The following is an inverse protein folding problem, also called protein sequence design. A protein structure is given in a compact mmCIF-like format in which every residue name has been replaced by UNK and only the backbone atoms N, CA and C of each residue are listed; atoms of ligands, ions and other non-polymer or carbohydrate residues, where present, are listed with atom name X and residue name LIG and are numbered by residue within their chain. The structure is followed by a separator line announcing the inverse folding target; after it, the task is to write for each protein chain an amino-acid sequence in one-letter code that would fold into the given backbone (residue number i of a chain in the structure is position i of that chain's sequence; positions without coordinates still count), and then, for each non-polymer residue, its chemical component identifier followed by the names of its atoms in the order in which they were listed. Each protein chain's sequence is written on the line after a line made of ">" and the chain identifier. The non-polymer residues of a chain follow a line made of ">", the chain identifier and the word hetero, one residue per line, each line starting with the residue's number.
data_IF_107155605398
#
_entry.id   IF_107155605398
#
_cell.length_a   1.000
_cell.length_b   1.000
_cell.length_c   1.000
_cell.angle_alpha   90.00
_cell.angle_beta   90.00
_cell.angle_gamma   90.00
#
_symmetry.space_group_name_H-M   'P 1'
#
loop_
_entity.id
_entity.type
_entity.pdbx_description
1 polymer ?
#
# COMPACT_ATOMS: atom_id res chain seq x y z
N UNK A 1 -3.38 26.37 -21.74
CA UNK A 1 -2.71 25.49 -20.57
C UNK A 1 -3.55 25.04 -19.94
N UNK A 2 -3.21 23.36 -20.53
CA UNK A 2 -4.13 22.11 -19.17
C UNK A 2 -3.92 22.63 -18.04
N UNK A 3 -4.69 22.79 -16.68
CA UNK A 3 -4.67 22.87 -16.05
C UNK A 3 -4.48 21.19 -15.49
N UNK A 4 -2.95 20.55 -14.91
CA UNK A 4 -2.87 19.28 -14.56
C UNK A 4 -4.06 19.62 -12.96
N UNK A 5 -5.22 18.79 -13.31
CA UNK A 5 -6.20 18.55 -11.97
C UNK A 5 -4.71 18.04 -10.46
N UNK A 6 -4.89 18.54 -9.38
CA UNK A 6 -4.70 17.93 -8.07
C UNK A 6 -4.82 16.65 -7.77
N UNK A 7 -3.60 16.22 -7.35
CA UNK A 7 -3.68 14.52 -7.07
C UNK A 7 -4.64 14.13 -6.12
N UNK A 8 -5.54 13.33 -6.11
CA UNK A 8 -6.69 12.81 -4.59
C UNK A 8 -5.79 12.96 -3.38
N UNK A 9 -6.27 13.41 -2.25
CA UNK A 9 -5.86 13.47 -1.14
C UNK A 9 -6.76 12.87 0.28
N UNK A 10 -7.79 12.55 -0.55
CA UNK A 10 -8.96 11.88 0.74
C UNK A 10 -9.86 10.19 0.18
N UNK A 11 -9.89 9.69 1.07
CA UNK A 11 -10.45 8.42 0.63
C UNK A 11 -11.24 8.44 -0.35
N UNK A 12 -12.11 9.23 -0.73
CA UNK A 12 -13.60 9.67 -1.30
C UNK A 12 -12.69 10.00 -2.77
N UNK A 13 -11.60 11.05 -2.85
CA UNK A 13 -11.14 11.67 -4.25
C UNK A 13 -10.87 10.32 -4.62
N UNK A 14 -9.42 9.46 -3.86
CA UNK A 14 -9.00 8.34 -4.41
C UNK A 14 -10.14 7.38 -5.26
N UNK A 15 -10.91 6.71 -3.84
CA UNK A 15 -12.24 6.02 -4.97
C UNK A 15 -12.68 6.94 -6.13
N UNK A 16 -13.14 7.67 -5.99
CA UNK A 16 -13.91 8.43 -7.42
C UNK A 16 -12.41 8.43 -8.67
N UNK A 17 -11.03 8.39 -8.50
CA UNK A 17 -10.06 7.98 -9.51
C UNK A 17 -9.84 7.07 -9.93
N UNK A 18 -10.25 5.45 -9.26
CA UNK A 18 -10.60 4.60 -9.58
C UNK A 18 -11.85 4.12 -10.37
N UNK A 19 -12.82 4.85 -10.24
CA UNK A 19 -14.17 4.25 -10.36
C UNK A 19 -14.16 5.34 -12.18
N UNK A 20 -12.91 6.12 -12.35
CA UNK A 20 -13.10 6.65 -13.48
C UNK A 20 -12.70 5.85 -15.06
N UNK A 21 -13.22 6.42 -15.88
CA UNK A 21 -13.49 5.16 -17.25
C UNK A 21 -12.18 5.12 -17.50
N UNK A 22 -10.75 5.71 -17.63
CA UNK A 22 -9.52 4.83 -18.08
C UNK A 22 -9.13 3.84 -17.03
N UNK A 23 -9.44 3.76 -15.57
CA UNK A 23 -9.20 3.26 -14.40
C UNK A 23 -10.01 1.71 -14.87
N UNK A 24 -11.41 1.48 -15.16
CA UNK A 24 -12.65 1.08 -15.22
C UNK A 24 -12.19 -0.11 -16.39
N UNK A 25 -11.47 -0.02 -17.41
CA UNK A 25 -10.47 -0.60 -18.49
C UNK A 25 -9.42 -1.51 -18.38
N UNK A 26 -8.78 -1.55 -17.32
CA UNK A 26 -7.77 -2.02 -16.92
C UNK A 26 -8.30 -3.13 -16.31
N UNK A 27 -7.60 -3.98 -17.07
CA UNK A 27 -7.57 -6.00 -17.17
C UNK A 27 -7.23 -6.22 -15.63
N UNK A 28 -7.63 -7.68 -14.95
CA UNK A 28 -6.73 -8.13 -13.86
C UNK A 28 -6.97 -7.46 -12.45
N UNK A 29 -7.59 -6.87 -12.06
CA UNK A 29 -7.37 -5.50 -10.76
C UNK A 29 -7.54 -5.90 -9.72
N UNK A 30 -8.28 -7.20 -9.77
CA UNK A 30 -9.03 -7.76 -8.29
C UNK A 30 -8.53 -9.26 -8.49
N UNK A 31 -8.14 -9.55 -7.36
CA UNK A 31 -8.03 -10.96 -6.88
C UNK A 31 -7.89 -11.31 -5.32
N UNK A 32 -8.13 -12.65 -5.07
CA UNK A 32 -8.03 -13.57 -3.86
C UNK A 32 -7.78 -14.82 -4.32
N UNK A 33 -6.73 -14.60 -4.04
CA UNK A 33 -5.34 -16.20 -3.89
C UNK A 33 -5.58 -16.86 -2.22
N UNK A 34 -6.04 -18.16 -2.45
CA UNK A 34 -5.65 -19.06 -1.46
C UNK A 34 -4.56 -19.58 -1.42
N UNK A 35 -3.20 -19.56 -0.53
CA UNK A 35 -1.84 -20.09 -0.95
C UNK A 35 -1.48 -20.77 0.32
N UNK A 36 -1.76 -22.04 0.35
CA UNK A 36 -2.15 -22.77 1.81
C UNK A 36 -2.68 -22.33 2.66
N UNK A 37 -2.16 -21.52 3.75
CA UNK A 37 -2.70 -21.25 5.07
C UNK A 37 -2.73 -19.74 4.77
N UNK A 38 -2.29 -18.94 3.60
CA UNK A 38 -2.69 -17.27 3.76
C UNK A 38 -3.43 -16.75 2.82
N UNK A 39 -4.49 -16.00 2.91
CA UNK A 39 -4.87 -15.53 2.13
C UNK A 39 -4.04 -14.10 1.19
N UNK A 40 -3.59 -14.02 -0.28
CA UNK A 40 -3.06 -13.10 -0.95
C UNK A 40 -4.62 -12.32 -1.54
N UNK A 41 -4.61 -10.97 -1.09
CA UNK A 41 -5.50 -10.35 -1.87
C UNK A 41 -5.15 -9.19 -2.39
N UNK A 42 -5.93 -8.89 -3.97
CA UNK A 42 -5.23 -7.59 -4.63
C UNK A 42 -6.00 -6.87 -5.32
N UNK A 43 -6.46 -5.50 -5.05
CA UNK A 43 -7.17 -4.31 -5.63
C UNK A 43 -6.53 -3.32 -5.87
N UNK A 44 -7.14 -2.55 -6.88
CA UNK A 44 -6.48 -0.91 -6.75
C UNK A 44 -6.63 0.21 -5.59
N UNK A 45 -7.82 -0.43 -5.36
CA UNK A 45 -8.31 0.10 -4.09
C UNK A 45 -9.38 -1.13 -2.96
N UNK A 46 -8.50 -1.13 -1.71
CA UNK A 46 -8.57 -1.45 -0.41
C UNK A 46 -9.08 -0.58 0.93
N UNK A 47 -10.03 -1.09 1.25
CA UNK A 47 -10.00 -0.60 2.96
C UNK A 47 -9.97 -1.04 4.06
N UNK A 48 -10.25 0.05 5.44
CA UNK A 48 -9.98 -0.84 6.89
C UNK A 48 -11.20 -1.92 6.71
N UNK A 49 -12.30 -2.16 6.31
CA UNK A 49 -13.08 -3.37 6.21
C UNK A 49 -12.14 -4.72 6.31
N UNK A 50 -11.09 -4.61 5.64
CA UNK A 50 -9.88 -5.94 5.31
C UNK A 50 -9.21 -6.07 6.45
N UNK A 51 -8.55 -5.31 7.33
CA UNK A 51 -7.89 -5.58 8.43
C UNK A 51 -9.16 -5.58 10.22
N UNK A 52 -10.15 -4.57 9.77
CA UNK A 52 -11.22 -5.36 10.71
C UNK A 52 -11.69 -6.69 10.92
N UNK A 53 -11.58 -7.11 9.57
CA UNK A 53 -12.32 -8.68 9.80
C UNK A 53 -11.46 -9.35 8.61
N UNK A 54 -9.95 -9.65 9.58
CA UNK A 54 -8.82 -10.15 8.33
C UNK A 54 -9.69 -11.43 7.79
N UNK A 55 -9.32 -11.58 6.21
CA UNK A 55 -10.08 -13.17 6.16
C UNK A 55 -9.07 -14.32 6.04
N UNK A 56 -8.35 -14.18 7.13
CA UNK A 56 -7.53 -15.28 7.53
C UNK A 56 -6.49 -14.85 8.71
N UNK A 57 -5.77 -15.62 9.30
CA UNK A 57 -4.30 -15.77 10.40
C UNK A 57 -3.46 -15.24 9.68
N UNK A 58 -3.65 -15.54 8.27
CA UNK A 58 -2.10 -15.09 7.49
C UNK A 58 -2.66 -14.23 6.32
N UNK A 59 -2.73 -12.97 5.91
CA UNK A 59 -3.35 -11.93 5.42
C UNK A 59 -2.13 -11.42 4.40
N UNK A 60 -2.02 -10.74 2.99
CA UNK A 60 -1.39 -9.97 2.33
C UNK A 60 -2.00 -9.38 1.06
N UNK A 61 -2.21 -8.15 1.78
CA UNK A 61 -2.66 -7.03 0.61
C UNK A 61 -1.98 -6.51 -0.06
N UNK A 62 -1.97 -6.41 -1.49
CA UNK A 62 -1.60 -5.86 -2.51
C UNK A 62 -2.24 -5.09 -3.06
N UNK A 63 -2.03 -3.59 -3.38
CA UNK A 63 -3.04 -2.17 -3.28
C UNK A 63 -2.03 -1.13 -3.77
N UNK A 64 -2.96 -0.48 -4.89
CA UNK A 64 -2.45 0.96 -5.24
C UNK A 64 -2.90 1.86 -3.58
N UNK A 65 -3.74 1.80 -3.74
CA UNK A 65 -4.37 2.77 -2.45
C UNK A 65 -4.91 1.85 -1.37
N UNK A 66 -4.66 2.12 -0.45
CA UNK A 66 -5.64 1.78 1.15
C UNK A 66 -5.89 2.77 1.65
N UNK A 67 -7.06 2.69 1.53
CA UNK A 67 -8.44 3.83 2.46
C UNK A 67 -8.17 3.58 3.64
N UNK A 68 -8.66 4.57 4.84
CA UNK A 68 -9.37 4.65 6.02
C UNK A 68 -10.06 5.42 6.02
N UNK A 69 -11.83 5.52 6.34
CA UNK A 69 -12.54 6.14 6.43
C UNK A 69 -13.23 6.27 7.46
N UNK A 70 -12.55 6.16 8.78
CA UNK A 70 -12.60 6.45 10.36
C UNK A 70 -11.26 7.10 10.96
N UNK A 71 -11.19 7.90 11.87
CA UNK A 71 -9.93 8.08 12.66
C UNK A 71 -9.58 7.00 13.52
N UNK A 72 -10.55 6.32 13.88
CA UNK A 72 -9.74 5.31 15.33
C UNK A 72 -10.55 3.96 14.70
N UNK A 73 -9.07 2.85 14.23
CA UNK A 73 -9.71 1.20 13.91
C UNK A 73 -9.56 0.69 14.48
N UNK A 74 -10.26 -0.37 15.01
CA UNK A 74 -9.91 -1.87 15.89
C UNK A 74 -9.76 -2.55 15.39
N UNK A 75 -8.67 -3.05 15.59
CA UNK A 75 -8.20 -4.27 15.10
C UNK A 75 -8.25 -5.46 16.09
N UNK A 76 -8.80 -6.64 15.76
CA UNK A 76 -8.58 -7.76 16.55
C UNK A 76 -8.11 -9.09 16.20
N UNK A 77 -7.09 -8.67 15.51
CA UNK A 77 -6.17 -10.68 15.35
C UNK A 77 -6.29 -11.77 15.73
N UNK A 78 -6.48 -12.61 15.03
CA UNK A 78 -6.36 -14.21 15.65
C UNK A 78 -4.71 -14.37 16.44
N UNK A 79 -5.04 -15.41 17.01
CA UNK A 79 -3.42 -15.79 17.70
C UNK A 79 -2.72 -15.63 17.03
N UNK A 80 -1.50 -14.93 16.78
CA UNK A 80 -0.25 -15.33 16.23
C UNK A 80 -0.55 -14.93 14.73
N UNK A 81 -1.75 -14.01 14.19
CA UNK A 81 -1.74 -13.63 13.05
C UNK A 81 -0.34 -12.47 12.47
N UNK A 82 -0.54 -12.66 11.00
CA UNK A 82 0.79 -12.10 10.01
C UNK A 82 -0.27 -11.66 9.12
N UNK A 83 -0.39 -10.18 9.34
CA UNK A 83 -0.92 -9.23 8.18
C UNK A 83 0.23 -8.48 7.58
N UNK A 84 0.21 -8.11 6.74
CA UNK A 84 0.74 -7.55 5.90
C UNK A 84 -0.18 -6.40 4.48
N UNK A 85 -0.03 -5.32 4.20
CA UNK A 85 -0.19 -3.85 3.74
C UNK A 85 1.34 -3.77 2.90
N UNK A 86 0.93 -3.66 1.42
CA UNK A 86 1.73 -3.02 0.52
C UNK A 86 0.98 -2.47 -0.71
N UNK A 87 1.47 -0.53 -0.03
CA UNK A 87 0.83 -0.07 -1.06
C UNK A 87 1.85 1.35 -1.46
N UNK A 88 0.80 1.62 -2.55
CA UNK A 88 1.54 3.04 -2.64
C UNK A 88 0.94 4.10 -2.07
N UNK A 89 -0.02 4.34 -1.81
CA UNK A 89 -1.12 5.18 -1.70
C UNK A 89 -1.76 4.64 0.24
N UNK A 90 -1.74 5.52 1.31
CA UNK A 90 -2.45 5.23 2.54
C UNK A 90 -3.30 6.73 2.63
N UNK A 91 -4.29 6.62 2.24
CA UNK A 91 -5.01 7.94 2.16
C UNK A 91 -5.70 7.18 3.75
N UNK A 92 -6.69 9.23 4.25
CA UNK A 92 -7.83 8.74 5.36
C UNK A 92 -7.81 10.67 5.01
N UNK A 93 -9.18 10.87 5.58
CA UNK A 93 -9.99 12.50 5.73
C UNK A 93 -9.00 13.39 7.18
N UNK A 94 -8.50 12.05 7.88
CA UNK A 94 -7.99 12.81 8.94
C UNK A 94 -6.63 12.39 9.65
N UNK A 95 -5.86 12.31 10.73
CA UNK A 95 -4.87 11.50 11.15
C UNK A 95 -5.61 10.44 11.93
N UNK A 96 -5.29 9.28 11.75
CA UNK A 96 -5.16 8.06 11.91
C UNK A 96 -5.14 7.50 13.19
N UNK A 97 -5.70 6.64 14.04
CA UNK A 97 -4.95 5.80 15.41
C UNK A 97 -5.53 4.11 14.77
N UNK A 98 -4.69 3.20 14.63
CA UNK A 98 -4.82 1.55 15.24
C UNK A 98 -4.86 1.30 15.87
N UNK A 99 -6.28 0.75 16.71
CA UNK A 99 -6.03 0.47 17.73
C UNK A 99 -5.66 -1.15 17.65
N UNK A 100 -4.71 -1.53 18.23
CA UNK A 100 -4.76 -3.38 18.05
C UNK A 100 -5.21 -4.08 19.32
N UNK A 101 -5.60 -4.62 19.41
CA UNK A 101 -6.55 -5.51 20.78
C UNK A 101 -5.91 -7.11 20.03
N UNK A 102 -4.96 -7.60 20.26
CA UNK A 102 -4.55 -9.29 20.31
C UNK A 102 -4.58 -9.91 21.30
N UNK A 103 -5.29 -10.95 21.21
CA UNK A 103 -5.29 -12.16 22.14
C UNK A 103 -3.89 -12.65 22.31
N UNK A 104 -2.98 -12.87 21.58
CA UNK A 104 -1.63 -13.06 22.08
C UNK A 104 -0.91 -12.18 21.03
N UNK A 105 0.56 -12.81 20.74
CA UNK A 105 1.39 -12.14 19.88
C UNK A 105 0.85 -12.27 18.48
N UNK A 106 0.62 -10.80 17.74
CA UNK A 106 0.82 -10.68 16.13
C UNK A 106 1.46 -9.82 15.36
N UNK A 107 1.82 -9.83 14.38
CA UNK A 107 2.95 -9.11 13.54
C UNK A 107 2.14 -8.57 12.52
N UNK A 108 2.26 -7.19 12.42
CA UNK A 108 1.61 -6.08 11.40
C UNK A 108 2.81 -5.06 10.50
N UNK A 109 2.61 -5.63 8.81
CA UNK A 109 3.52 -4.96 8.16
C UNK A 109 2.67 -4.04 7.17
N UNK A 110 3.41 -2.42 7.37
CA UNK A 110 3.13 -1.54 6.13
C UNK A 110 3.86 -1.31 6.23
N UNK A 111 4.01 -1.22 4.50
CA UNK A 111 4.54 -0.20 3.67
C UNK A 111 3.51 0.95 2.64
N UNK A 112 3.60 1.69 2.74
CA UNK A 112 3.50 2.92 1.79
C UNK A 112 4.39 4.11 1.28
N UNK A 113 3.97 4.57 0.55
CA UNK A 113 5.22 5.72 -0.13
C UNK A 113 4.82 7.01 -0.10
N UNK A 114 3.70 6.87 -0.21
CA UNK A 114 2.53 8.14 -0.01
C UNK A 114 1.51 7.81 0.96
N UNK A 115 1.41 9.10 2.41
CA UNK A 115 0.60 9.30 3.61
C UNK A 115 0.31 10.75 3.07
N UNK A 116 -1.25 10.38 3.06
CA UNK A 116 -2.06 11.24 3.18
C UNK A 116 -2.27 12.29 4.68
N UNK A 117 -2.26 10.98 5.61
CA UNK A 117 -2.35 11.79 7.18
C UNK A 117 -1.25 11.00 7.93
N UNK A 118 -1.09 11.37 8.55
CA UNK A 118 -0.51 10.80 9.93
C UNK A 118 -1.07 9.48 10.57
N UNK A 119 -0.11 8.65 11.30
CA UNK A 119 -0.62 7.37 11.32
C UNK A 119 -0.16 7.12 12.34
N UNK A 120 -1.01 7.04 13.41
CA UNK A 120 -0.33 5.98 15.07
C UNK A 120 -1.22 4.85 15.24
N UNK A 121 -0.41 4.10 16.01
CA UNK A 121 -0.48 2.85 16.42
C UNK A 121 -1.01 2.49 18.18
N UNK A 122 -1.88 2.01 18.65
CA UNK A 122 -1.91 1.61 20.06
C UNK A 122 -2.67 0.63 20.73
N UNK A 123 -1.98 0.22 21.70
CA UNK A 123 -2.57 -1.05 22.52
C UNK A 123 -3.27 -0.58 23.92
N UNK A 124 -4.09 -1.18 24.35
CA UNK A 124 -5.25 -0.78 25.48
C UNK A 124 -4.15 -0.47 26.79
N UNK A 125 -4.04 0.79 26.95
CA UNK A 125 -3.61 1.38 28.03
C UNK A 125 -2.52 2.08 27.47
N UNK A 126 -1.99 2.24 26.50
CA UNK A 126 -0.92 2.61 25.93
C UNK A 126 -0.82 3.81 25.16
N UNK A 127 0.00 4.78 25.31
CA UNK A 127 0.05 5.74 24.67
C UNK A 127 -0.09 5.92 22.65
N UNK A 128 -0.98 6.13 21.97
CA UNK A 128 -0.33 6.02 20.55
C UNK A 128 0.76 6.13 20.40
N UNK A 129 1.41 5.53 19.33
CA UNK A 129 2.86 5.78 18.59
C UNK A 129 2.54 6.09 17.30
N UNK A 130 2.96 7.39 17.23
CA UNK A 130 3.23 8.24 15.54
C UNK A 130 4.20 7.41 15.08
N UNK A 131 3.40 7.15 13.49
CA UNK A 131 4.39 6.09 12.43
C UNK A 131 5.26 6.81 12.06
N UNK A 132 6.66 6.85 11.77
CA UNK A 132 7.25 7.93 10.93
C UNK A 132 7.62 6.72 9.80
N UNK A 133 6.74 7.07 8.49
CA UNK A 133 6.76 6.54 7.47
C UNK A 133 6.28 7.54 6.30
N UNK A 134 7.00 7.51 4.81
CA UNK A 134 6.86 8.58 3.96
C UNK A 134 8.25 9.31 3.72
N UNK A 135 7.71 10.29 2.77
CA UNK A 135 8.67 11.21 2.14
C UNK A 135 9.31 11.90 3.05
N UNK A 136 10.75 11.77 3.47
CA UNK A 136 11.84 12.40 4.38
C UNK A 136 12.10 11.33 5.57
N UNK A 137 11.60 10.54 5.75
CA UNK A 137 11.81 9.19 6.94
C UNK A 137 13.24 8.67 6.89
N UNK A 138 12.68 8.05 5.63
CA UNK A 138 13.54 6.96 4.82
C UNK A 138 13.08 5.58 4.77
N UNK A 139 12.44 5.47 5.62
CA UNK A 139 11.39 4.40 5.73
C UNK A 139 9.95 4.16 4.82
N UNK A 140 10.24 3.14 4.23
CA UNK A 140 9.36 2.46 3.17
C UNK A 140 8.17 1.71 3.51
N UNK A 141 8.48 1.18 5.03
CA UNK A 141 7.76 0.40 6.23
C UNK A 141 7.70 0.41 7.39
N UNK A 142 7.31 -0.28 8.15
CA UNK A 142 6.87 -0.74 9.50
C UNK A 142 6.59 -1.77 9.92
N UNK A 143 7.59 -2.64 10.74
CA UNK A 143 7.31 -3.50 10.74
C UNK A 143 6.58 -3.77 12.94
N UNK A 144 5.48 -3.78 12.95
CA UNK A 144 4.77 -4.24 14.37
C UNK A 144 4.68 -5.49 14.89
N UNK A 145 5.57 -5.27 16.28
CA UNK A 145 5.70 -7.00 16.81
C UNK A 145 4.34 -6.72 18.22
N UNK A 146 2.95 -6.97 17.94
CA UNK A 146 1.95 -6.39 19.04
C UNK A 146 1.93 -7.68 20.15
N UNK A 147 2.09 -6.93 21.38
CA UNK A 147 2.19 -7.77 22.15
C UNK A 147 -0.22 -7.66 22.96
N UNK A 148 -0.52 -7.61 23.90
CA UNK A 148 -1.49 -7.72 24.73
C UNK A 148 -0.90 -6.28 25.26
N UNK A 149 -0.04 -6.09 26.17
CA UNK A 149 0.53 -4.84 26.71
C UNK A 149 1.26 -3.65 25.78
N UNK A 150 1.68 -4.15 24.82
CA UNK A 150 3.48 -3.24 24.53
C UNK A 150 3.15 -3.64 22.70
N UNK A 151 3.70 -2.59 22.18
CA UNK A 151 4.29 -2.85 20.60
C UNK A 151 5.84 -2.22 20.43
N UNK A 152 6.32 -3.34 19.98
CA UNK A 152 7.67 -3.53 19.09
C UNK A 152 7.77 -2.87 18.43
N UNK A 153 8.41 -2.06 17.24
CA UNK A 153 8.72 -1.38 16.31
C UNK A 153 9.45 -1.46 15.49
N UNK A 154 10.09 -2.01 14.29
CA UNK A 154 11.27 -2.06 13.25
C UNK A 154 10.81 -1.42 12.09
N UNK A 155 11.59 -0.44 11.95
CA UNK A 155 11.48 0.29 10.76
C UNK A 155 12.06 -0.61 9.57
N UNK A 156 11.40 -0.08 7.65
CA UNK A 156 12.04 -1.12 7.09
C UNK A 156 12.54 -0.14 6.19
N UNK A 157 13.95 -0.01 5.51
CA UNK A 157 14.13 1.20 4.42
C UNK A 157 13.95 0.46 2.95
N UNK A 158 13.23 -0.63 3.12
CA UNK A 158 13.41 -1.59 1.39
C UNK A 158 11.96 -2.49 1.66
N UNK A 159 11.34 -2.34 0.17
CA UNK A 159 10.62 -3.41 0.34
C UNK A 159 10.94 -4.53 0.34
N UNK A 160 9.97 -5.84 0.30
CA UNK A 160 9.64 -7.19 0.73
C UNK A 160 11.01 -7.97 -0.22
N UNK A 161 11.89 -8.89 0.26
CA UNK A 161 13.14 -9.48 -0.29
C UNK A 161 12.65 -10.93 -0.69
N UNK A 162 11.68 -10.74 -1.25
CA UNK A 162 11.23 -11.81 -1.04
C UNK A 162 10.34 -12.41 -2.81
N UNK A 163 10.22 -12.68 -3.69
CA UNK A 163 9.62 -13.49 -4.69
C UNK A 163 8.17 -13.40 -4.28
N UNK A 164 7.13 -12.38 -4.80
CA UNK A 164 5.76 -13.20 -4.56
C UNK A 164 5.25 -12.43 -6.10
N UNK A 165 4.38 -13.83 -6.22
CA UNK A 165 3.36 -13.46 -8.08
C UNK A 165 2.49 -12.14 -7.70
N UNK A 166 1.92 -12.36 -6.51
CA UNK A 166 0.67 -11.50 -6.52
C UNK A 166 1.27 -10.11 -6.15
N UNK A 167 2.18 -9.72 -5.56
CA UNK A 167 2.74 -8.47 -5.48
C UNK A 167 3.05 -7.75 -7.03
N UNK A 168 4.14 -9.02 -7.94
CA UNK A 168 4.20 -8.71 -9.34
C UNK A 168 3.41 -8.64 -9.94
N UNK A 169 2.37 -8.81 -9.73
CA UNK A 169 0.70 -8.81 -10.76
C UNK A 169 0.45 -7.65 -10.32
N UNK A 170 0.29 -7.75 -9.09
CA UNK A 170 -0.14 -5.85 -8.62
C UNK A 170 0.41 -4.76 -9.05
N UNK A 171 2.20 -5.10 -9.04
CA UNK A 171 2.96 -3.87 -10.00
C UNK A 171 2.65 -3.58 -11.31
N UNK A 172 2.40 -4.85 -11.98
CA UNK A 172 1.92 -4.97 -13.03
C UNK A 172 0.76 -3.94 -13.59
N UNK A 173 0.12 -4.43 -12.82
CA UNK A 173 -1.74 -3.32 -12.15
C UNK A 173 -1.32 -1.81 -12.20
N UNK A 174 -0.45 -1.70 -11.99
CA UNK A 174 -0.65 -0.32 -11.88
C UNK A 174 0.17 0.68 -12.56
N UNK A 175 1.40 -0.43 -13.38
CA UNK A 175 2.43 0.06 -14.36
C UNK A 175 1.18 0.48 -15.70
N UNK A 176 0.46 -0.93 -16.10
CA UNK A 176 -0.97 -0.52 -16.98
C UNK A 176 -1.66 0.87 -17.01
N UNK A 177 -2.13 1.07 -15.65
CA UNK A 177 -2.50 2.20 -15.24
C UNK A 177 -1.96 3.63 -15.07
N UNK A 178 -0.15 3.53 -15.40
CA UNK A 178 0.38 4.33 -15.44
C UNK A 178 0.76 5.22 -17.10
N UNK A 179 0.47 3.65 -17.99
CA UNK A 179 0.49 3.88 -18.97
C UNK A 179 -1.14 4.29 -19.88
N UNK A 180 -1.64 4.09 -19.32
CA UNK A 180 -3.49 5.07 -19.27
C UNK A 180 -3.27 6.26 -19.25
N UNK A 181 -2.50 6.59 -17.65
CA UNK A 181 -2.86 7.92 -17.73
C UNK A 181 -1.51 8.79 -18.18
N UNK A 182 -1.26 8.50 -19.08
CA UNK A 182 0.33 9.01 -19.57
C UNK A 182 0.43 10.60 -20.18
N UNK A 183 -0.77 10.63 -20.89
CA UNK A 183 -1.66 11.76 -21.52
C UNK A 183 -2.34 12.53 -20.50
N UNK A 184 -3.24 12.06 -19.66
CA UNK A 184 -4.02 12.77 -19.32
C UNK A 184 -4.01 13.45 -17.55
N UNK A 185 -2.67 12.42 -17.08
CA UNK A 185 -2.61 12.54 -15.60
C UNK A 185 -1.31 12.32 -15.28
N UNK A 186 -0.68 13.17 -15.36
CA UNK A 186 1.40 12.98 -15.71
C UNK A 186 1.68 13.03 -14.05
N UNK A 187 1.09 13.39 -13.02
CA UNK A 187 1.56 13.06 -11.85
C UNK A 187 1.32 12.02 -11.09
N UNK A 188 0.25 11.81 -11.31
CA UNK A 188 -0.85 9.63 -11.15
C UNK A 188 1.04 8.94 -11.99
N UNK A 189 0.78 9.07 -13.02
CA UNK A 189 1.58 8.03 -14.12
C UNK A 189 2.43 8.23 -13.42
N UNK A 190 3.46 9.32 -13.10
CA UNK A 190 4.64 9.20 -12.60
C UNK A 190 4.75 8.91 -11.02
N UNK A 191 3.92 9.02 -10.52
CA UNK A 191 4.47 8.59 -9.24
C UNK A 191 3.86 7.12 -9.03
N UNK A 192 3.32 6.08 -9.89
CA UNK A 192 3.08 5.01 -10.03
C UNK A 192 4.51 4.19 -10.40
N UNK A 193 4.68 5.13 -11.55
CA UNK A 193 6.20 4.34 -12.25
C UNK A 193 7.31 4.09 -11.08
N UNK A 194 7.83 5.55 -10.23
CA UNK A 194 8.73 5.68 -9.38
C UNK A 194 8.40 4.57 -8.03
N UNK A 195 6.80 4.38 -7.56
CA UNK A 195 6.65 3.42 -6.47
C UNK A 195 6.73 1.76 -7.26
N UNK A 196 6.61 1.49 -8.41
CA UNK A 196 7.11 0.14 -8.84
C UNK A 196 8.61 0.43 -9.43
N UNK A 197 9.28 1.42 -9.14
CA UNK A 197 11.12 1.45 -9.77
C UNK A 197 11.20 0.82 -8.32
N UNK A 198 10.96 1.63 -7.25
CA UNK A 198 11.11 2.24 -6.04
C UNK A 198 11.09 0.16 -5.02
N UNK A 199 9.80 -0.01 -5.18
CA UNK A 199 9.12 -1.69 -4.67
C UNK A 199 10.23 -2.71 -5.79
N UNK A 200 10.61 -2.35 -6.78
CA UNK A 200 11.65 -3.75 -7.57
C UNK A 200 12.85 -3.24 -7.61
N UNK A 201 13.61 -2.06 -7.19
CA UNK A 201 14.91 -1.68 -7.17
C UNK A 201 16.18 -2.94 -6.65
N UNK A 202 15.75 -3.77 -5.63
CA UNK A 202 16.70 -5.00 -5.24
C UNK A 202 17.05 -5.60 -6.18
N UNK A 203 18.26 -6.16 -6.34
CA UNK A 203 18.92 -5.96 -7.61
C UNK A 203 19.03 -7.86 -7.47
N UNK A 204 18.71 -8.21 -6.47
CA UNK A 204 18.97 -9.81 -5.87
C UNK A 204 17.49 -10.63 -6.25
N UNK A 205 16.42 -9.46 -6.76
CA UNK A 205 15.37 -9.96 -7.11
C UNK A 205 14.77 -10.26 -8.96
N UNK A 206 15.77 -10.77 -9.24
CA UNK A 206 15.75 -11.00 -10.88
C UNK A 206 14.42 -10.54 -11.28
N UNK A 207 13.30 -11.67 -10.92
CA UNK A 207 11.94 -11.69 -11.32
C UNK A 207 11.70 -10.28 -11.34
N UNK A 208 12.40 -9.18 -10.78
CA UNK A 208 10.97 -8.09 -11.48
C UNK A 208 12.02 -7.11 -11.84
N UNK A 209 13.06 -7.33 -12.66
CA UNK A 209 14.00 -6.78 -13.55
C UNK A 209 13.22 -6.45 -15.28
N UNK A 210 12.02 -7.06 -15.21
CA UNK A 210 11.22 -6.57 -16.63
C UNK A 210 10.28 -5.01 -16.55
N UNK A 211 9.64 -6.00 -15.29
CA UNK A 211 9.26 -4.60 -14.66
C UNK A 211 9.62 -3.72 -14.03
N UNK A 212 10.64 -3.80 -13.27
CA UNK A 212 11.20 -2.20 -13.09
C UNK A 212 11.76 -1.58 -14.00
N UNK A 213 12.52 -2.36 -15.42
CA UNK A 213 13.00 -0.94 -16.74
C UNK A 213 11.55 -0.73 -17.53
N UNK A 214 10.47 -1.48 -17.65
CA UNK A 214 9.31 -0.77 -18.69
C UNK A 214 8.92 0.40 -17.54
N UNK A 215 8.51 0.31 -16.01
CA UNK A 215 8.31 1.71 -14.66
C UNK A 215 9.55 2.38 -15.38
N UNK A 216 10.45 2.62 -15.52
CA UNK A 216 12.25 3.67 -15.56
C UNK A 216 11.90 3.96 -16.90
N UNK A 217 11.62 2.95 -17.89
CA UNK A 217 11.28 4.13 -19.40
C UNK A 217 10.07 4.51 -18.90
N UNK A 218 9.14 4.16 -19.05
CA UNK A 218 7.92 4.93 -18.81
C UNK A 218 7.90 5.97 -18.29
N UNK A 219 8.23 6.20 -16.96
CA UNK A 219 9.21 7.45 -16.04
C UNK A 219 9.99 8.30 -16.79
N UNK A 220 10.99 7.87 -17.76
CA UNK A 220 11.73 8.89 -18.27
C UNK A 220 11.00 9.61 -19.33
N UNK A 221 10.08 9.15 -20.16
CA UNK A 221 8.82 9.25 -21.51
C UNK A 221 7.90 10.68 -20.69
N UNK A 222 7.75 10.51 -19.05
CA UNK A 222 6.88 11.21 -18.50
C UNK A 222 7.56 12.57 -18.42
N UNK A 223 8.66 12.46 -17.61
CA UNK A 223 9.90 13.51 -17.33
C UNK A 223 10.13 14.19 -18.57
N UNK A 224 10.43 13.58 -19.95
CA UNK A 224 10.81 14.34 -20.79
C UNK A 224 8.98 15.16 -21.64
N UNK A 225 8.04 15.03 -20.79
CA UNK A 225 6.86 16.09 -21.65
C UNK A 225 6.53 16.83 -20.58
N UNK A 226 7.64 16.99 -19.69
CA UNK A 226 7.16 17.91 -17.96
C UNK A 226 7.75 19.62 -18.63
#
# INVERSE_FOLDING_TARGET
>A
MSSIPPDPKTPAEWLKYVHSEVITFIPSKQEQKIIQNSINERDIYLDESKIINPPSQLWYAYTDIFAFTKPEITISPEAYASMQIITRVLTADTPINLKIVPDTICWIYIYASILDQPISVSVDGQEPLLLELGPGTGNVGVKLIVFPDKIDLEYLECYMRAVDEELHASLNTQLCIARALQWNDTAIASSLCSYVVSVTTDIELSFYSQINAQAVALGQQLAAKR
#
